data_IF_815507464457
#
_entry.id   IF_815507464457
#
_cell.length_a   1.000
_cell.length_b   1.000
_cell.length_c   1.000
_cell.angle_alpha   90.00
_cell.angle_beta   90.00
_cell.angle_gamma   90.00
#
_symmetry.space_group_name_H-M   'P 1'
#
loop_
_entity.id
_entity.type
_entity.pdbx_description
1 polymer ?
#
# COMPACT_ATOMS: atom_id res chain seq x y z
N UNK A 1 19.68 -2.56 -21.90
CA UNK A 1 18.55 -1.91 -21.38
C UNK A 1 16.95 -3.03 -22.26
N UNK A 2 17.14 -3.10 -23.37
CA UNK A 2 15.54 -3.67 -24.22
C UNK A 2 14.92 -5.12 -22.70
N UNK A 3 15.92 -5.78 -22.05
CA UNK A 3 15.26 -6.54 -21.31
C UNK A 3 14.64 -5.79 -19.87
N UNK A 4 15.27 -4.98 -19.50
CA UNK A 4 14.40 -4.64 -18.31
C UNK A 4 12.85 -3.60 -19.10
N UNK A 5 13.16 -2.91 -19.77
CA UNK A 5 11.57 -2.65 -20.40
C UNK A 5 10.77 -3.77 -20.73
N UNK A 6 10.84 -4.98 -20.82
CA UNK A 6 10.70 -6.24 -21.20
C UNK A 6 9.39 -6.66 -19.83
N UNK A 7 10.21 -6.35 -18.67
CA UNK A 7 9.87 -6.49 -17.79
C UNK A 7 9.30 -5.64 -16.92
N UNK A 8 8.84 -4.74 -17.28
CA UNK A 8 8.28 -3.78 -16.46
C UNK A 8 6.97 -3.47 -15.67
N UNK A 9 6.35 -4.73 -16.88
CA UNK A 9 5.18 -4.81 -15.90
C UNK A 9 4.55 -5.60 -14.94
N UNK A 10 5.98 -6.87 -14.81
CA UNK A 10 6.20 -8.22 -14.01
C UNK A 10 6.81 -7.49 -12.73
N UNK A 11 7.70 -6.70 -12.84
CA UNK A 11 8.22 -5.69 -12.04
C UNK A 11 7.76 -4.69 -11.02
N UNK A 12 7.01 -4.07 -11.73
CA UNK A 12 5.88 -3.11 -11.45
C UNK A 12 4.82 -3.92 -10.40
N UNK A 13 4.32 -4.97 -10.89
CA UNK A 13 3.60 -6.29 -10.06
C UNK A 13 4.36 -6.80 -9.13
N UNK A 14 5.10 -7.55 -8.86
CA UNK A 14 5.92 -7.74 -7.65
C UNK A 14 5.88 -6.68 -6.79
N UNK A 15 6.47 -5.28 -7.10
CA UNK A 15 6.51 -4.03 -5.99
C UNK A 15 5.47 -3.73 -5.31
N UNK A 16 4.43 -3.49 -6.29
CA UNK A 16 2.67 -3.40 -5.98
C UNK A 16 2.47 -4.39 -4.60
N UNK A 17 2.92 -5.69 -4.98
CA UNK A 17 2.44 -7.01 -3.91
C UNK A 17 3.37 -6.74 -2.69
N UNK A 18 4.65 -6.72 -2.82
CA UNK A 18 5.43 -6.79 -1.76
C UNK A 18 5.22 -5.69 -0.86
N UNK A 19 5.09 -4.28 -1.41
CA UNK A 19 4.78 -3.23 -0.73
C UNK A 19 3.45 -3.16 -0.02
N UNK A 20 2.41 -4.30 -0.56
CA UNK A 20 1.06 -3.73 -0.07
C UNK A 20 1.19 -4.58 1.11
N UNK A 21 1.70 -5.68 1.15
CA UNK A 21 1.55 -7.04 1.62
C UNK A 21 2.36 -6.72 3.17
N UNK A 22 3.65 -6.57 2.72
CA UNK A 22 4.07 -5.55 4.30
C UNK A 22 3.16 -4.44 4.44
N UNK A 23 2.26 -3.01 3.95
CA UNK A 23 2.04 -2.82 5.03
C UNK A 23 0.58 -3.18 5.18
N UNK A 24 -0.39 -4.10 4.67
CA UNK A 24 -1.04 -5.44 5.50
C UNK A 24 -0.60 -5.85 6.89
N UNK A 25 1.05 -6.50 6.76
CA UNK A 25 0.84 -7.14 8.07
C UNK A 25 0.89 -6.05 9.05
N UNK A 26 1.78 -4.83 8.93
CA UNK A 26 1.70 -3.82 10.47
C UNK A 26 0.72 -3.56 10.46
N UNK A 27 -1.05 -3.20 9.76
CA UNK A 27 -1.33 -3.18 9.92
C UNK A 27 -2.31 -4.01 11.33
N UNK A 28 -2.09 -5.16 10.46
CA UNK A 28 -3.29 -6.85 10.96
C UNK A 28 -1.93 -6.44 12.69
N UNK A 29 -0.88 -6.77 12.97
CA UNK A 29 -0.10 -6.55 13.81
C UNK A 29 -0.49 -5.73 14.88
N UNK A 30 -1.05 -4.58 14.56
CA UNK A 30 -1.32 -3.91 15.33
C UNK A 30 -3.05 -3.30 15.70
N UNK A 31 -3.69 -4.01 14.43
CA UNK A 31 -5.28 -4.19 14.86
C UNK A 31 -5.37 -5.10 15.37
N UNK A 32 -5.02 -6.43 15.42
CA UNK A 32 -5.11 -7.89 16.43
C UNK A 32 -4.46 -8.01 17.53
N UNK A 33 -2.84 -7.51 17.64
CA UNK A 33 -2.07 -7.54 18.51
C UNK A 33 -1.28 -8.94 18.61
N UNK A 34 -0.71 -9.13 17.15
CA UNK A 34 -0.45 -10.18 16.68
C UNK A 34 1.36 -10.26 16.38
N UNK A 35 1.81 -11.14 16.11
CA UNK A 35 3.34 -10.62 15.42
C UNK A 35 4.40 -10.11 16.19
N UNK A 36 4.19 -10.00 17.58
CA UNK A 36 4.79 -9.32 18.71
C UNK A 36 4.63 -7.53 19.02
N UNK A 37 3.33 -7.28 18.22
CA UNK A 37 2.95 -5.93 18.29
C UNK A 37 1.67 -5.92 19.08
N UNK A 38 1.78 -4.70 20.11
CA UNK A 38 0.61 -4.75 21.02
C UNK A 38 -0.59 -3.98 20.35
N UNK A 39 -1.80 -4.69 20.80
CA UNK A 39 -3.31 -4.04 20.36
C UNK A 39 -3.51 -2.65 20.29
N UNK A 40 -3.66 -1.60 19.31
CA UNK A 40 -4.11 -0.46 19.62
C UNK A 40 -5.60 -0.74 20.01
N UNK A 41 -5.83 0.55 20.75
CA UNK A 41 -7.17 0.74 21.58
C UNK A 41 -8.55 1.33 19.95
N UNK A 42 -9.38 0.72 20.27
CA UNK A 42 -10.46 0.83 19.41
C UNK A 42 -10.97 2.13 19.20
N UNK A 43 -11.00 2.28 17.73
CA UNK A 43 -11.15 3.36 17.48
C UNK A 43 -10.66 5.29 18.04
N UNK A 44 -8.58 4.47 18.29
CA UNK A 44 -8.46 5.48 18.88
C UNK A 44 -7.21 6.35 18.00
N UNK A 45 -7.79 7.98 17.84
CA UNK A 45 -6.42 8.26 17.04
C UNK A 45 -5.61 8.23 17.16
N UNK A 46 -4.30 8.62 16.08
CA UNK A 46 -4.77 8.30 14.96
C UNK A 46 -4.41 6.78 14.51
N UNK A 47 -4.23 6.34 15.68
CA UNK A 47 -3.25 4.54 15.45
C UNK A 47 -4.62 3.85 14.58
N UNK A 48 -5.64 3.67 15.61
CA UNK A 48 -6.40 2.55 14.94
C UNK A 48 -7.03 2.68 13.92
N UNK A 49 -7.22 4.23 13.25
CA UNK A 49 -6.99 4.39 11.88
C UNK A 49 -5.92 4.30 10.91
N UNK A 50 -5.03 4.45 11.21
CA UNK A 50 -4.03 4.10 10.57
C UNK A 50 -3.66 2.88 10.41
N UNK A 51 -3.51 1.40 11.24
CA UNK A 51 -3.96 0.38 11.36
C UNK A 51 -5.15 -0.28 10.57
N UNK A 52 -6.25 -0.07 10.46
CA UNK A 52 -7.21 0.08 9.54
C UNK A 52 -6.70 0.34 8.11
N UNK A 53 -6.13 1.34 7.70
CA UNK A 53 -5.62 2.01 6.64
C UNK A 53 -4.65 0.63 5.98
N UNK A 54 -3.68 0.78 6.88
CA UNK A 54 -2.57 -0.55 6.64
C UNK A 54 -3.17 -1.80 6.26
N UNK A 55 -4.10 -2.40 6.94
CA UNK A 55 -4.43 -3.37 6.79
C UNK A 55 -5.63 -3.65 5.19
N UNK A 56 -6.43 -2.93 4.92
CA UNK A 56 -7.89 -2.49 4.38
C UNK A 56 -6.92 -2.44 2.59
N UNK A 57 -6.55 -1.19 3.04
CA UNK A 57 -5.35 -0.51 1.50
C UNK A 57 -4.30 -1.47 1.45
N UNK A 58 -3.41 -1.89 2.18
CA UNK A 58 -1.68 -2.65 2.06
C UNK A 58 -2.86 -4.29 1.24
N UNK A 59 -3.93 -4.28 1.72
CA UNK A 59 -4.42 -5.59 1.20
C UNK A 59 -4.89 -5.35 -0.67
N UNK A 60 -5.99 -4.20 -0.49
CA UNK A 60 -6.31 -4.00 -1.47
C UNK A 60 -5.19 -3.60 -3.11
N UNK A 61 -4.22 -2.56 -2.43
CA UNK A 61 -2.86 -2.51 -3.21
C UNK A 61 -2.52 -4.03 -3.59
N UNK A 62 -2.40 -4.79 -2.94
CA UNK A 62 -1.59 -6.30 -2.72
C UNK A 62 -2.28 -6.99 -3.30
N UNK A 63 -3.89 -6.79 -3.84
CA UNK A 63 -4.48 -7.91 -5.16
C UNK A 63 -4.64 -7.43 -6.11
N UNK A 64 -4.61 -5.76 -6.17
CA UNK A 64 -4.65 -4.98 -7.30
C UNK A 64 -6.06 -4.72 -7.79
N UNK A 65 -7.11 -4.42 -6.57
CA UNK A 65 -8.14 -4.02 -6.65
C UNK A 65 -8.84 -2.69 -6.31
N UNK A 66 -8.80 -1.45 -7.42
CA UNK A 66 -8.89 -0.50 -6.91
C UNK A 66 -7.42 0.31 -6.63
N UNK A 67 -6.40 -0.18 -7.02
CA UNK A 67 -5.06 0.65 -6.99
C UNK A 67 -4.55 1.75 -6.93
N UNK A 68 -5.08 2.31 -7.52
CA UNK A 68 -4.68 3.88 -7.68
C UNK A 68 -5.41 4.55 -6.37
N UNK A 69 -6.77 4.53 -5.94
CA UNK A 69 -7.20 4.99 -4.99
C UNK A 69 -6.48 4.37 -4.04
N UNK A 70 -6.82 2.97 -3.32
CA UNK A 70 -5.75 2.61 -2.38
C UNK A 70 -4.83 3.11 -2.24
N UNK A 71 -4.02 3.26 -3.00
CA UNK A 71 -2.36 3.46 -2.93
C UNK A 71 -2.46 4.72 -2.61
N UNK A 72 -3.07 5.89 -3.14
CA UNK A 72 -3.47 7.21 -3.16
C UNK A 72 -3.61 7.46 -1.45
N UNK A 73 -4.91 6.87 -0.86
CA UNK A 73 -5.22 6.73 0.62
C UNK A 73 -3.87 6.28 1.45
N UNK A 74 -3.44 4.70 1.02
CA UNK A 74 -2.08 4.83 1.85
C UNK A 74 -0.99 5.92 1.85
N UNK A 75 -0.89 6.24 0.56
CA UNK A 75 0.12 7.33 0.65
C UNK A 75 -0.08 8.91 1.44
N UNK A 76 -1.11 8.95 1.46
CA UNK A 76 -1.85 9.98 2.37
C UNK A 76 -1.67 10.17 3.46
N UNK A 77 -1.97 8.57 4.38
CA UNK A 77 -1.92 8.21 5.66
C UNK A 77 -0.61 8.31 6.29
N UNK A 78 0.49 7.95 5.17
CA UNK A 78 1.81 7.66 5.70
C UNK A 78 2.66 9.24 5.45
N UNK A 79 2.12 10.08 4.36
CA UNK A 79 2.76 11.33 4.78
C UNK A 79 1.82 12.64 6.00
N UNK A 80 0.91 11.77 6.41
CA UNK A 80 0.14 12.46 7.61
C UNK A 80 0.85 11.56 8.30
N UNK A 81 1.43 10.41 8.68
CA UNK A 81 2.02 10.21 9.80
C UNK A 81 3.56 10.65 10.15
N UNK A 82 4.15 11.03 9.52
CA UNK A 82 5.36 11.65 8.93
C UNK A 82 5.32 12.97 9.33
N UNK A 83 4.32 13.87 9.20
CA UNK A 83 4.13 15.62 9.37
C UNK A 83 3.45 15.43 10.82
N UNK A 84 2.70 14.73 11.39
CA UNK A 84 1.94 14.86 12.37
C UNK A 84 2.53 13.98 13.51
N UNK A 85 3.12 13.05 13.48
CA UNK A 85 4.01 12.25 14.78
C UNK A 85 4.99 12.11 14.46
N UNK A 86 5.83 11.75 13.19
CA UNK A 86 7.27 11.77 13.29
C UNK A 86 8.20 13.04 13.33
N UNK A 87 7.75 14.21 12.52
CA UNK A 87 8.65 15.09 12.39
C UNK A 87 8.31 15.91 13.79
N UNK A 88 7.68 16.53 14.69
CA UNK A 88 7.38 16.37 16.04
C UNK A 88 9.40 16.13 16.75
N UNK A 89 9.77 14.84 16.51
CA UNK A 89 10.66 14.92 17.22
C UNK A 89 12.30 15.57 16.47
N UNK A 90 12.35 15.86 15.19
CA UNK A 90 13.34 16.43 14.16
C UNK A 90 12.86 16.43 12.90
N UNK A 91 13.29 17.12 12.40
CA UNK A 91 12.95 17.34 10.67
C UNK A 91 13.40 15.83 9.41
N UNK A 92 14.77 15.59 9.84
CA UNK A 92 15.05 14.14 9.31
C UNK A 92 14.36 12.80 9.40
N UNK A 93 14.03 12.29 8.51
CA UNK A 93 13.60 10.64 8.62
C UNK A 93 14.44 9.83 10.00
N UNK A 94 15.95 10.07 9.51
CA UNK A 94 16.93 9.61 10.04
C UNK A 94 17.13 9.36 11.73
N UNK A 95 16.14 10.25 12.09
CA UNK A 95 16.61 11.56 13.65
C UNK A 95 15.38 11.22 14.18
N UNK A 96 14.33 10.70 13.68
CA UNK A 96 12.71 10.49 14.28
C UNK A 96 12.24 9.68 14.28
N UNK A 97 13.11 8.62 13.51
CA UNK A 97 12.33 7.34 13.37
C UNK A 97 10.91 6.97 11.94
N UNK A 98 10.56 8.25 11.41
CA UNK A 98 10.33 8.32 10.09
C UNK A 98 10.22 8.05 8.87
N UNK A 99 11.44 7.05 8.85
CA UNK A 99 12.29 6.62 7.46
C UNK A 99 10.96 5.40 6.92
N UNK A 100 10.36 4.54 7.37
CA UNK A 100 9.06 3.98 6.84
C UNK A 100 8.27 4.34 6.49
N UNK A 101 7.93 5.63 7.28
CA UNK A 101 6.34 6.70 7.02
C UNK A 101 6.76 7.25 5.36
N UNK A 102 7.90 7.91 4.92
CA UNK A 102 8.75 8.43 4.13
C UNK A 102 8.42 7.49 2.94
N UNK A 103 9.14 5.97 3.63
CA UNK A 103 9.20 5.26 2.45
C UNK A 103 7.91 4.68 1.82
N UNK A 104 7.24 4.27 2.72
CA UNK A 104 5.64 4.05 2.38
C UNK A 104 5.38 5.02 1.61
N UNK A 105 5.17 6.22 1.99
CA UNK A 105 4.44 7.26 1.71
C UNK A 105 4.82 7.36 0.06
N UNK A 106 6.20 7.65 -0.47
CA UNK A 106 6.34 7.32 -2.39
C UNK A 106 6.31 6.15 -2.17
N UNK A 107 6.29 4.85 -2.03
CA UNK A 107 5.82 3.92 -2.59
C UNK A 107 4.52 3.57 -3.18
N UNK A 108 3.66 3.93 -2.10
CA UNK A 108 2.49 4.14 -2.66
C UNK A 108 1.92 5.31 -3.36
N UNK A 109 2.25 6.58 -3.59
CA UNK A 109 2.57 7.40 -4.52
C UNK A 109 2.89 7.11 -6.08
N UNK A 110 4.10 5.85 -5.60
CA UNK A 110 4.43 5.32 -7.35
C UNK A 110 3.45 4.55 -7.75
N UNK A 111 3.37 3.55 -7.15
CA UNK A 111 1.99 2.46 -7.44
C UNK A 111 1.12 3.20 -7.56
N UNK A 112 0.46 4.77 -7.17
CA UNK A 112 -0.92 5.28 -7.65
C UNK A 112 -0.46 6.04 -9.26
N UNK A 113 0.65 6.73 -9.70
CA UNK A 113 0.82 7.00 -10.94
C UNK A 113 0.99 5.26 -12.01
N UNK A 114 1.87 4.32 -11.60
CA UNK A 114 2.16 3.28 -12.31
C UNK A 114 1.07 2.27 -12.88
N UNK A 115 0.05 2.23 -11.82
CA UNK A 115 -0.78 1.20 -11.71
C UNK A 115 -0.88 -0.13 -11.71
N UNK A 116 -1.35 -1.03 -11.89
CA UNK A 116 -1.60 -2.42 -11.41
C UNK A 116 -0.90 -3.11 -11.98
N UNK A 117 0.07 -3.10 -12.58
CA UNK A 117 1.56 -3.59 -13.65
C UNK A 117 0.97 -5.14 -13.75
N UNK A 118 2.03 -6.04 -13.73
CA UNK A 118 1.28 -7.30 -14.62
C UNK A 118 0.68 -8.15 -12.97
N UNK A 119 -0.18 -9.16 -12.88
CA UNK A 119 -1.25 -9.86 -12.02
C UNK A 119 -2.17 -9.02 -11.25
N UNK A 120 -3.61 -8.79 -11.44
CA UNK A 120 -4.13 -7.99 -10.41
C UNK A 120 -5.69 -8.58 -10.80
N UNK A 121 -6.35 -8.52 -9.60
CA UNK A 121 -7.82 -9.32 -9.88
C UNK A 121 -8.37 -8.25 -10.54
N UNK A 122 -8.52 -6.89 -10.91
CA UNK A 122 -9.11 -6.01 -11.71
C UNK A 122 -9.34 -6.40 -12.79
N UNK A 123 -7.64 -6.79 -13.13
CA UNK A 123 -7.36 -6.70 -14.93
C UNK A 123 -7.62 -8.39 -15.05
N UNK A 124 -7.96 -9.12 -14.23
CA UNK A 124 -8.82 -10.33 -14.35
C UNK A 124 -9.81 -10.25 -14.53
N UNK A 125 -10.88 -9.56 -13.76
CA UNK A 125 -12.28 -9.25 -13.89
C UNK A 125 -12.39 -8.37 -15.04
N UNK A 126 -12.00 -7.31 -15.30
CA UNK A 126 -11.50 -7.41 -16.91
C UNK A 126 -11.88 -8.05 -18.40
N UNK A 127 -10.85 -8.74 -18.36
CA UNK A 127 -10.93 -9.80 -19.58
C UNK A 127 -11.94 -10.72 -19.40
N UNK A 128 -12.14 -11.48 -18.14
CA UNK A 128 -13.61 -12.22 -18.63
C UNK A 128 -14.88 -11.53 -18.56
N UNK A 129 -15.16 -9.83 -18.05
CA UNK A 129 -16.12 -9.35 -18.98
C UNK A 129 -16.20 -8.71 -20.46
N UNK A 130 -14.77 -8.70 -20.90
CA UNK A 130 -14.81 -9.12 -22.35
C UNK A 130 -14.98 -10.21 -23.28
N UNK A 131 -14.33 -11.12 -22.50
CA UNK A 131 -14.84 -12.63 -23.43
C UNK A 131 -16.29 -12.63 -23.07
N UNK A 132 -16.61 -12.71 -22.40
CA UNK A 132 -18.68 -12.43 -22.17
C UNK A 132 -19.02 -11.78 -23.30
N UNK A 133 -18.68 -10.40 -23.26
CA UNK A 133 -19.64 -9.89 -24.34
C UNK A 133 -19.14 -9.78 -25.86
N UNK A 134 -17.70 -10.66 -25.97
CA UNK A 134 -17.21 -11.45 -27.28
C UNK A 134 -18.25 -12.47 -28.12
N UNK A 135 -18.91 -12.94 -27.05
CA UNK A 135 -19.98 -14.57 -26.86
C UNK A 135 -21.16 -13.98 -27.76
N UNK A 136 -21.32 -13.05 -27.06
CA UNK A 136 -23.24 -12.35 -27.32
C UNK A 136 -22.73 -11.67 -28.79
#
# INVERSE_FOLDING_TARGET
MQVLERFQKEVTGVFRIVVGFLFATHGAAALFGVLGTEQVGAFVWPSWWAALIQTVGGALVMIGLGTRYAALLCSGSMAYAYFSVHQAGALLPVQNGGEKAALFCFAFLLIAFLGNGAWSVQRAAKASAQAAAATK
#
